data_IF_465128014433
#
_entry.id   IF_465128014433
#
_cell.length_a   1.000
_cell.length_b   1.000
_cell.length_c   1.000
_cell.angle_alpha   90.00
_cell.angle_beta   90.00
_cell.angle_gamma   90.00
#
_symmetry.space_group_name_H-M   'P 1'
#
loop_
_entity.id
_entity.type
_entity.pdbx_description
1 polymer ?
#
# COMPACT_ATOMS: atom_id res chain seq x y z
N UNK A 1 4.77 37.11 -24.36
CA UNK A 1 3.22 36.75 -24.92
C UNK A 1 3.56 37.59 -26.35
N UNK A 2 3.07 36.88 -27.67
CA UNK A 2 2.81 35.29 -27.87
C UNK A 2 3.90 34.66 -28.84
N UNK A 3 3.88 33.77 -29.13
CA UNK A 3 3.49 32.31 -29.35
C UNK A 3 4.16 31.44 -30.52
N UNK A 4 4.02 30.22 -30.37
CA UNK A 4 4.09 29.24 -30.95
C UNK A 4 5.09 28.69 -32.10
N UNK A 5 5.41 27.36 -32.13
CA UNK A 5 6.39 26.58 -32.93
C UNK A 5 7.85 26.53 -33.35
N UNK A 6 8.37 25.41 -33.25
CA UNK A 6 8.44 24.51 -34.44
C UNK A 6 9.28 23.30 -34.13
N UNK A 7 8.97 22.04 -34.88
CA UNK A 7 8.56 20.61 -34.90
C UNK A 7 9.24 19.91 -35.78
N UNK A 8 10.81 19.53 -35.55
CA UNK A 8 11.03 18.00 -36.31
C UNK A 8 11.57 18.20 -37.76
N UNK A 9 12.53 17.29 -37.70
CA UNK A 9 13.43 16.70 -38.85
C UNK A 9 14.20 17.74 -39.58
N UNK A 10 15.32 17.55 -40.07
CA UNK A 10 16.44 16.06 -40.36
C UNK A 10 17.78 16.76 -40.51
N UNK A 11 18.99 16.01 -40.55
CA UNK A 11 19.08 14.60 -39.90
C UNK A 11 20.57 14.34 -40.28
N UNK A 12 21.17 13.28 -40.13
CA UNK A 12 22.13 12.59 -40.87
C UNK A 12 22.52 11.39 -39.84
N UNK A 13 22.64 10.17 -40.99
CA UNK A 13 22.92 8.84 -41.05
C UNK A 13 24.03 8.97 -41.48
N UNK A 14 25.14 8.39 -41.15
CA UNK A 14 26.23 7.66 -41.67
C UNK A 14 26.10 6.01 -41.77
N UNK A 15 25.88 5.04 -42.51
CA UNK A 15 25.44 3.90 -42.43
C UNK A 15 26.67 3.07 -42.48
N UNK A 16 27.18 2.46 -41.06
CA UNK A 16 27.92 1.22 -41.57
C UNK A 16 26.93 0.07 -41.29
N UNK A 17 27.24 -0.79 -42.35
CA UNK A 17 26.44 -2.03 -42.57
C UNK A 17 27.07 -2.94 -41.77
N UNK A 18 26.28 -3.07 -40.27
CA UNK A 18 25.77 -4.11 -39.28
C UNK A 18 24.87 -4.15 -38.97
N UNK A 19 24.13 -5.51 -39.37
CA UNK A 19 22.60 -5.17 -39.19
C UNK A 19 22.17 -5.88 -37.58
N UNK A 20 21.56 -5.01 -36.94
CA UNK A 20 20.90 -5.52 -35.61
C UNK A 20 20.30 -4.53 -34.93
N UNK A 21 18.83 -3.88 -35.81
CA UNK A 21 18.73 -2.58 -35.30
C UNK A 21 17.09 -2.78 -33.54
N UNK A 22 18.16 -3.38 -32.75
CA UNK A 22 17.49 -3.83 -31.43
C UNK A 22 18.09 -2.73 -30.12
N UNK A 23 17.17 -2.64 -29.74
CA UNK A 23 17.54 -1.55 -28.62
C UNK A 23 18.14 -2.65 -27.23
N UNK A 24 19.37 -1.91 -26.57
CA UNK A 24 19.98 -2.89 -25.92
C UNK A 24 18.94 -3.52 -24.53
N UNK A 25 19.46 -4.73 -24.19
CA UNK A 25 18.17 -5.06 -22.46
C UNK A 25 19.01 -4.67 -21.86
N UNK A 26 17.90 -3.42 -20.87
CA UNK A 26 18.12 -2.80 -19.79
C UNK A 26 17.89 -3.33 -18.90
N UNK A 27 19.27 -4.13 -17.96
CA UNK A 27 19.60 -4.21 -16.67
C UNK A 27 19.97 -3.43 -15.25
N UNK A 28 19.62 -3.97 -14.05
CA UNK A 28 19.65 -3.22 -13.09
C UNK A 28 20.48 -4.40 -12.40
N UNK A 29 21.42 -3.92 -11.12
CA UNK A 29 22.15 -4.65 -10.31
C UNK A 29 21.08 -4.64 -9.41
N UNK A 30 20.32 -5.79 -8.25
CA UNK A 30 19.54 -6.01 -7.52
C UNK A 30 19.74 -6.91 -6.69
N UNK A 31 18.99 -6.73 -5.13
CA UNK A 31 18.59 -7.71 -4.41
C UNK A 31 16.95 -8.09 -4.37
N UNK A 32 17.13 -9.64 -4.83
CA UNK A 32 15.88 -9.93 -4.66
C UNK A 32 14.67 -9.72 -3.68
N UNK A 33 13.75 -9.72 -4.32
CA UNK A 33 12.30 -9.87 -3.33
C UNK A 33 12.70 -10.40 -2.26
N UNK A 34 12.76 -10.01 -0.49
CA UNK A 34 12.40 -10.73 0.78
C UNK A 34 11.64 -11.04 0.71
N UNK A 35 11.04 -12.32 1.79
CA UNK A 35 10.45 -13.10 2.23
C UNK A 35 9.48 -12.02 3.15
N UNK A 36 9.46 -10.75 3.37
CA UNK A 36 8.35 -10.40 3.92
C UNK A 36 7.40 -9.45 2.59
N UNK A 37 7.80 -9.42 1.65
CA UNK A 37 7.03 -9.07 0.08
C UNK A 37 6.78 -10.25 -0.71
N UNK A 38 7.43 -11.44 -0.13
CA UNK A 38 6.99 -12.68 -0.72
C UNK A 38 5.49 -13.07 -1.11
N UNK A 39 4.92 -14.11 -1.58
CA UNK A 39 3.55 -14.41 -2.12
C UNK A 39 2.85 -15.01 -0.78
N UNK A 40 3.21 -15.12 -0.04
CA UNK A 40 2.48 -16.14 1.52
C UNK A 40 1.90 -14.03 2.35
N UNK A 41 3.02 -13.19 2.02
CA UNK A 41 2.09 -11.92 3.23
C UNK A 41 1.36 -10.86 1.77
N UNK A 42 1.49 -11.34 1.19
CA UNK A 42 0.92 -10.05 -0.22
C UNK A 42 -0.83 -10.94 -0.50
N UNK A 43 -0.77 -12.22 -0.58
CA UNK A 43 -2.11 -13.12 -0.36
C UNK A 43 -2.62 -13.12 0.64
N UNK A 44 -2.10 -13.08 2.18
CA UNK A 44 -2.40 -13.04 3.36
C UNK A 44 -2.84 -11.42 3.11
N UNK A 45 -2.55 -10.22 2.82
CA UNK A 45 -2.89 -9.01 2.96
C UNK A 45 -4.37 -8.89 2.03
N UNK A 46 -4.34 -9.32 0.59
CA UNK A 46 -5.81 -9.36 0.19
C UNK A 46 -6.98 -10.22 0.94
N UNK A 47 -6.26 -11.33 1.71
CA UNK A 47 -7.42 -11.96 2.27
C UNK A 47 -7.64 -11.31 3.46
N UNK A 48 -6.99 -10.52 3.87
CA UNK A 48 -7.33 -9.58 5.34
C UNK A 48 -8.49 -8.18 4.71
N UNK A 49 -8.04 -7.61 3.48
CA UNK A 49 -8.84 -6.48 3.10
C UNK A 49 -9.80 -7.38 2.94
N UNK A 50 -10.21 -8.27 2.26
CA UNK A 50 -11.46 -9.20 1.66
C UNK A 50 -12.33 -9.84 2.73
N UNK A 51 -11.72 -9.78 3.97
CA UNK A 51 -12.54 -10.47 5.04
C UNK A 51 -12.70 -8.83 5.63
N UNK A 52 -12.07 -7.94 5.85
CA UNK A 52 -12.59 -6.42 6.54
C UNK A 52 -13.68 -5.97 5.35
N UNK A 53 -13.84 -6.41 4.20
CA UNK A 53 -14.68 -5.45 3.35
C UNK A 53 -15.75 -6.55 3.42
N UNK A 54 -16.11 -8.39 3.51
CA UNK A 54 -17.27 -8.64 3.47
C UNK A 54 -17.79 -9.14 4.85
N UNK A 55 -17.07 -9.52 5.79
CA UNK A 55 -17.40 -9.92 7.08
C UNK A 55 -17.62 -8.76 7.96
N UNK A 56 -18.15 -7.42 7.69
CA UNK A 56 -17.94 -5.95 8.04
C UNK A 56 -18.90 -5.90 9.63
N UNK A 57 -19.76 -7.16 9.54
CA UNK A 57 -20.95 -7.39 10.87
C UNK A 57 -20.28 -8.60 11.99
N UNK A 58 -19.20 -9.07 11.60
CA UNK A 58 -18.71 -10.16 12.44
C UNK A 58 -17.21 -9.26 13.26
N UNK A 59 -18.24 -8.97 14.71
CA UNK A 59 -16.64 -7.41 14.83
C UNK A 59 -15.38 -9.27 15.47
N UNK A 60 -15.67 -10.19 16.14
CA UNK A 60 -14.72 -11.19 15.93
C UNK A 60 -13.61 -11.75 14.83
N UNK A 61 -14.08 -10.96 14.04
CA UNK A 61 -13.56 -11.40 12.48
C UNK A 61 -12.54 -10.23 12.10
N UNK A 62 -13.75 -8.86 12.17
CA UNK A 62 -13.61 -7.85 11.53
C UNK A 62 -12.20 -6.91 12.74
N UNK A 63 -11.88 -6.66 13.68
CA UNK A 63 -11.13 -6.30 14.47
C UNK A 63 -10.06 -7.24 14.18
N UNK A 64 -9.40 -8.09 14.72
CA UNK A 64 -8.13 -8.92 14.18
C UNK A 64 -7.77 -8.56 13.10
N UNK A 65 -8.69 -9.20 12.08
CA UNK A 65 -7.98 -8.55 10.11
C UNK A 65 -7.84 -6.92 9.95
N UNK A 66 -8.76 -6.19 10.60
CA UNK A 66 -8.44 -4.47 10.55
C UNK A 66 -7.24 -4.26 11.03
N UNK A 67 -6.63 -4.74 12.19
CA UNK A 67 -5.67 -4.58 12.59
C UNK A 67 -4.09 -4.88 12.12
N UNK A 68 -4.56 -6.36 11.67
CA UNK A 68 -3.36 -6.88 10.56
C UNK A 68 -3.10 -6.10 9.04
N UNK A 69 -4.75 -5.45 8.54
CA UNK A 69 -4.97 -4.95 7.25
C UNK A 69 -3.94 -3.32 7.82
N UNK A 70 -3.76 -2.81 8.73
CA UNK A 70 -3.48 -1.62 8.72
C UNK A 70 -2.18 -1.88 9.61
N UNK A 71 -1.46 -2.37 9.79
CA UNK A 71 0.20 -2.86 10.02
C UNK A 71 1.29 -2.96 8.77
N UNK A 72 0.52 -4.01 8.03
CA UNK A 72 1.31 -4.15 7.01
C UNK A 72 1.52 -2.91 5.93
N UNK A 73 0.95 -2.34 5.56
CA UNK A 73 1.03 -0.90 4.91
C UNK A 73 2.12 -0.24 5.88
N UNK A 74 1.83 -0.14 6.92
CA UNK A 74 2.93 0.59 8.42
C UNK A 74 4.19 0.67 7.65
N UNK A 75 4.25 -0.58 7.89
CA UNK A 75 6.12 -1.49 8.55
C UNK A 75 6.11 -1.13 6.62
N UNK A 76 5.30 -1.39 5.36
CA UNK A 76 5.64 -1.03 4.20
C UNK A 76 6.21 0.33 4.41
N UNK A 77 5.00 1.37 4.38
CA UNK A 77 5.61 2.96 4.70
C UNK A 77 6.80 3.39 5.23
N UNK A 78 7.34 2.75 6.43
CA UNK A 78 8.48 2.60 7.43
C UNK A 78 10.02 2.15 6.15
N UNK A 79 9.73 1.05 5.51
CA UNK A 79 10.26 0.28 5.10
C UNK A 79 10.53 1.65 3.49
N UNK A 80 9.51 1.72 2.89
CA UNK A 80 9.70 2.74 1.88
C UNK A 80 10.54 4.39 2.44
N UNK A 81 10.86 4.59 2.86
CA UNK A 81 11.69 5.88 4.23
C UNK A 81 12.78 5.27 4.33
N UNK A 82 13.00 3.82 4.96
CA UNK A 82 14.45 3.59 4.82
C UNK A 82 15.26 3.51 3.58
N UNK A 83 14.34 2.33 2.39
CA UNK A 83 15.17 2.35 1.35
C UNK A 83 15.71 3.96 0.70
N UNK A 84 14.80 5.10 0.66
CA UNK A 84 15.27 6.22 0.39
C UNK A 84 16.85 6.79 1.40
N UNK A 85 16.41 6.40 2.66
CA UNK A 85 17.57 7.35 3.40
C UNK A 85 18.95 6.44 3.24
N UNK A 86 18.66 5.12 2.67
CA UNK A 86 19.93 4.03 2.63
C UNK A 86 19.89 3.58 1.04
N UNK A 87 19.68 4.72 0.38
CA UNK A 87 19.66 4.78 -1.31
C UNK A 87 21.40 4.40 -1.68
N UNK A 88 21.31 3.41 -2.51
CA UNK A 88 22.10 3.07 -3.43
C UNK A 88 22.29 3.68 -4.90
N UNK A 89 23.09 4.58 -5.50
CA UNK A 89 23.25 4.38 -6.93
C UNK A 89 23.27 2.98 -7.76
N UNK A 90 24.36 1.96 -7.02
CA UNK A 90 24.92 1.20 -8.20
C UNK A 90 23.67 -0.17 -8.05
N UNK A 91 22.93 -0.05 -7.14
CA UNK A 91 21.99 -1.23 -6.85
C UNK A 91 20.44 -0.69 -6.25
N UNK A 92 19.25 -1.96 -6.53
CA UNK A 92 17.88 -1.78 -6.80
C UNK A 92 17.83 -2.59 -5.31
N UNK A 93 16.84 -2.17 -4.06
CA UNK A 93 16.36 -3.66 -3.40
C UNK A 93 14.90 -3.24 -4.32
N UNK A 94 14.64 -4.71 -4.65
CA UNK A 94 13.46 -4.89 -5.00
C UNK A 94 12.25 -4.98 -4.22
N UNK A 95 12.14 -4.95 -2.66
CA UNK A 95 11.13 -4.79 -1.81
C UNK A 95 10.39 -3.43 -2.38
N UNK A 96 11.11 -2.43 -2.97
CA UNK A 96 10.25 -1.18 -3.37
C UNK A 96 9.20 -1.61 -3.58
N UNK A 97 8.92 -2.48 -4.41
CA UNK A 97 7.32 -2.82 -5.42
C UNK A 97 6.44 -3.45 -4.37
N UNK A 98 6.82 -4.55 -3.56
CA UNK A 98 6.04 -4.34 -2.23
C UNK A 98 5.66 -3.84 -1.41
N UNK A 99 6.86 -3.00 -1.16
CA UNK A 99 6.19 -1.80 -0.16
C UNK A 99 5.26 -1.27 -0.86
N UNK A 100 5.71 -0.63 -1.77
CA UNK A 100 4.66 0.47 -2.76
C UNK A 100 3.18 -0.06 -2.81
N UNK A 101 3.06 -1.57 -3.44
CA UNK A 101 1.51 -2.21 -3.73
C UNK A 101 0.93 -2.26 -2.53
N UNK A 102 1.37 -2.62 -1.38
CA UNK A 102 1.34 -2.49 0.42
C UNK A 102 0.49 -1.10 0.64
N UNK A 103 1.54 -0.08 0.44
CA UNK A 103 1.29 0.72 0.28
C UNK A 103 0.26 1.77 0.09
N UNK A 104 -0.23 1.81 -1.73
CA UNK A 104 -0.72 2.06 -2.66
C UNK A 104 -2.46 1.02 -2.44
N UNK A 105 -2.67 -0.14 -1.58
CA UNK A 105 -3.71 -0.60 -1.90
C UNK A 105 -4.07 0.49 -0.57
N UNK A 106 -3.54 0.25 0.63
CA UNK A 106 -3.60 0.66 1.57
C UNK A 106 -4.42 2.16 1.25
N UNK A 107 -3.44 3.08 1.10
CA UNK A 107 -4.07 4.40 0.87
C UNK A 107 -5.41 4.75 -0.38
N UNK A 108 -5.65 3.72 -0.51
CA UNK A 108 -6.69 3.85 -1.91
C UNK A 108 -7.95 3.29 -1.06
N UNK A 109 -8.06 2.44 0.11
CA UNK A 109 -8.93 1.37 0.40
C UNK A 109 -8.90 2.53 1.89
N UNK A 110 -8.27 2.94 3.28
CA UNK A 110 -8.56 2.87 4.50
C UNK A 110 -8.80 4.30 4.82
N UNK A 111 -8.53 5.41 3.88
CA UNK A 111 -9.05 6.49 4.03
C UNK A 111 -10.63 6.89 3.99
N UNK A 112 -10.87 6.22 2.48
CA UNK A 112 -11.93 6.52 1.75
C UNK A 112 -13.06 5.56 2.75
N UNK A 113 -12.75 4.65 3.01
CA UNK A 113 -13.82 3.44 4.22
C UNK A 113 -13.80 4.58 5.72
N UNK A 114 -12.86 5.00 6.41
CA UNK A 114 -13.25 5.78 6.99
C UNK A 114 -13.93 7.18 7.03
N UNK A 115 -13.74 7.73 5.75
CA UNK A 115 -14.69 9.17 6.02
C UNK A 115 -16.13 9.08 5.21
N UNK A 116 -16.30 7.49 5.22
CA UNK A 116 -17.84 7.23 5.02
C UNK A 116 -18.25 6.82 6.57
N UNK A 117 -17.36 6.48 7.73
CA UNK A 117 -18.11 6.49 9.00
C UNK A 117 -18.61 6.98 10.10
N UNK A 118 -19.85 7.80 10.15
CA UNK A 118 -20.19 9.14 10.89
C UNK A 118 -20.00 8.03 12.72
N UNK A 119 -19.81 6.74 12.83
CA UNK A 119 -19.08 6.24 14.17
C UNK A 119 -17.75 6.58 14.30
N UNK A 120 -16.76 6.83 13.46
CA UNK A 120 -15.74 6.80 13.49
C UNK A 120 -15.19 8.10 13.68
N UNK A 121 -15.74 9.07 13.24
CA UNK A 121 -15.59 10.51 13.63
C UNK A 121 -16.02 11.38 15.03
N UNK A 122 -16.66 10.23 15.80
CA UNK A 122 -17.43 10.09 16.92
C UNK A 122 -16.46 9.48 18.01
N UNK A 123 -15.42 8.62 17.87
CA UNK A 123 -14.78 7.74 18.72
C UNK A 123 -13.31 8.34 19.12
N UNK A 124 -12.37 7.79 20.27
CA UNK A 124 -11.19 8.45 20.19
C UNK A 124 -10.12 7.97 19.45
N UNK A 125 -10.82 6.99 18.50
CA UNK A 125 -9.65 6.38 17.54
C UNK A 125 -9.37 7.43 16.40
N UNK A 126 -9.76 8.30 16.29
CA UNK A 126 -9.98 9.56 15.24
C UNK A 126 -8.45 10.12 14.84
N UNK A 127 -7.89 10.00 16.12
CA UNK A 127 -6.26 10.77 15.27
C UNK A 127 -5.36 9.58 14.47
N UNK A 128 -5.57 8.57 15.39
CA UNK A 128 -4.88 7.21 15.12
C UNK A 128 -5.35 6.82 12.86
N UNK A 129 -5.91 6.75 12.40
CA UNK A 129 -6.07 6.77 11.32
C UNK A 129 -5.43 8.16 10.43
N UNK A 130 -5.51 9.33 10.83
CA UNK A 130 -5.04 10.35 10.28
C UNK A 130 -3.70 10.51 10.55
N UNK A 131 -2.76 9.78 11.96
CA UNK A 131 -1.48 9.68 11.96
C UNK A 131 -1.07 8.46 10.79
N UNK A 132 -1.83 7.34 10.52
CA UNK A 132 -1.46 6.42 9.29
C UNK A 132 -1.75 6.52 8.48
N UNK A 133 -2.34 7.29 7.66
CA UNK A 133 -2.58 7.94 6.78
C UNK A 133 -1.40 8.95 6.48
N UNK A 134 -0.93 9.77 7.10
CA UNK A 134 0.30 10.69 7.17
C UNK A 134 1.26 9.69 6.89
N UNK A 135 1.70 8.49 7.42
CA UNK A 135 2.60 7.88 7.60
C UNK A 135 3.38 7.41 5.74
N UNK A 136 1.07 6.33 6.16
CA UNK A 136 1.46 6.18 4.40
C UNK A 136 1.99 7.16 2.96
N UNK A 137 1.30 8.54 3.22
CA UNK A 137 2.03 9.42 2.78
C UNK A 137 3.29 9.84 2.21
N UNK A 138 3.87 9.58 3.61
CA UNK A 138 5.47 9.87 3.72
C UNK A 138 6.35 8.46 2.76
N UNK A 139 5.72 7.46 3.12
CA UNK A 139 6.17 6.47 2.98
C UNK A 139 6.01 6.36 1.09
N UNK A 140 5.22 6.45 0.11
CA UNK A 140 4.64 6.76 -0.85
C UNK A 140 5.77 7.80 -1.69
N UNK A 141 5.46 8.77 -0.73
CA UNK A 141 6.75 10.17 -1.51
C UNK A 141 7.95 9.31 -1.44
N UNK A 142 8.73 9.16 -0.33
CA UNK A 142 9.68 8.62 -0.66
C UNK A 142 9.84 6.99 -1.68
N UNK A 143 9.15 6.39 -1.47
CA UNK A 143 8.76 5.10 -2.53
C UNK A 143 8.79 5.84 -4.12
N UNK A 144 8.17 6.89 -3.90
CA UNK A 144 7.87 7.58 -5.61
C UNK A 144 9.47 8.14 -5.70
N UNK A 145 9.86 8.89 -4.47
CA UNK A 145 11.51 9.48 -5.08
C UNK A 145 12.67 8.24 -5.25
N UNK A 146 12.97 7.14 -4.74
CA UNK A 146 13.72 6.38 -4.84
C UNK A 146 13.26 5.92 -6.69
N UNK A 147 11.91 5.41 -7.00
CA UNK A 147 11.75 5.10 -7.69
C UNK A 147 11.92 6.20 -9.72
N UNK A 148 12.52 7.01 -8.98
CA UNK A 148 12.87 8.18 -10.22
C UNK A 148 14.15 8.01 -10.10
N UNK A 149 14.74 7.71 -8.76
CA UNK A 149 16.14 7.57 -9.04
C UNK A 149 17.13 6.25 -9.93
N UNK A 150 16.07 5.41 -10.13
CA UNK A 150 16.56 4.08 -10.33
C UNK A 150 17.16 4.34 -12.22
N UNK A 151 17.98 4.11 -11.83
CA UNK A 151 18.95 3.89 -13.22
C UNK A 151 18.71 2.47 -13.98
N UNK A 152 18.96 2.19 -15.04
CA UNK A 152 19.10 1.41 -15.84
C UNK A 152 19.82 1.41 -16.75
N UNK A 153 20.93 0.01 -17.41
CA UNK A 153 22.09 0.19 -18.09
C UNK A 153 22.09 -0.65 -19.30
N UNK A 154 22.55 -0.77 -20.24
CA UNK A 154 22.45 -1.38 -21.36
C UNK A 154 23.65 -2.39 -21.48
N UNK A 155 22.91 -3.96 -21.48
CA UNK A 155 23.13 -4.96 -21.26
C UNK A 155 23.25 -5.08 -23.16
N UNK A 156 24.47 -5.45 -23.63
CA UNK A 156 25.12 -5.67 -25.13
C UNK A 156 25.39 -7.31 -25.20
N UNK A 157 26.30 -7.69 -24.20
CA UNK A 157 26.87 -8.77 -24.16
C UNK A 157 26.98 -9.71 -23.23
N UNK A 158 26.74 -10.84 -22.99
CA UNK A 158 27.19 -11.80 -22.08
C UNK A 158 28.60 -12.34 -21.66
N UNK A 159 28.60 -12.76 -20.25
CA UNK A 159 30.25 -13.07 -19.88
C UNK A 159 30.74 -14.15 -20.80
N UNK A 160 30.27 -14.23 -21.92
CA UNK A 160 31.03 -15.51 -23.44
C UNK A 160 31.33 -13.94 -24.44
N UNK A 161 31.06 -13.15 -23.87
CA UNK A 161 30.94 -12.13 -25.36
C UNK A 161 30.05 -12.24 -26.65
N UNK A 162 29.00 -13.27 -26.47
CA UNK A 162 27.51 -13.12 -27.41
C UNK A 162 26.82 -12.21 -27.64
N UNK A 163 25.80 -11.91 -28.13
CA UNK A 163 24.84 -10.47 -28.34
C UNK A 163 23.95 -11.07 -27.37
N UNK A 164 23.74 -10.29 -26.60
CA UNK A 164 21.99 -10.67 -25.37
C UNK A 164 20.97 -10.11 -26.13
N UNK A 165 20.32 -10.84 -26.15
CA UNK A 165 18.34 -10.84 -26.56
C UNK A 165 17.89 -9.75 -26.09
N UNK A 166 17.38 -8.64 -26.80
CA UNK A 166 16.72 -7.59 -26.13
C UNK A 166 15.38 -8.06 -25.28
N UNK A 167 14.59 -9.83 -25.45
CA UNK A 167 13.74 -9.96 -24.60
C UNK A 167 14.04 -10.63 -23.43
N UNK A 168 13.56 -9.83 -22.35
CA UNK A 168 13.91 -10.17 -21.14
C UNK A 168 13.50 -11.48 -20.37
N UNK A 169 12.50 -12.14 -21.12
CA UNK A 169 12.34 -13.31 -20.54
C UNK A 169 13.72 -14.80 -21.27
N UNK A 170 14.53 -14.52 -22.10
CA UNK A 170 15.75 -14.81 -22.65
C UNK A 170 16.77 -14.40 -22.47
N UNK A 171 16.52 -13.71 -21.08
CA UNK A 171 18.08 -13.40 -20.07
C UNK A 171 18.14 -14.66 -19.87
N UNK A 172 19.93 -15.27 -19.84
CA UNK A 172 20.40 -16.07 -19.11
C UNK A 172 20.76 -15.80 -17.88
N UNK A 173 20.45 -16.20 -16.83
CA UNK A 173 21.21 -15.59 -15.29
C UNK A 173 22.41 -17.05 -15.29
N UNK A 174 23.59 -16.29 -15.77
CA UNK A 174 24.81 -17.31 -15.56
C UNK A 174 25.39 -16.12 -15.08
N UNK A 175 26.34 -17.41 -13.86
CA UNK A 175 27.08 -16.78 -12.77
C UNK A 175 28.53 -16.44 -13.40
N UNK A 176 28.58 -14.97 -13.23
CA UNK A 176 29.55 -13.79 -13.98
C UNK A 176 29.20 -13.08 -15.21
N UNK A 177 27.73 -13.46 -15.89
CA UNK A 177 27.31 -11.99 -16.52
C UNK A 177 26.86 -11.30 -15.77
N UNK A 178 27.46 -10.03 -15.55
CA UNK A 178 27.42 -8.88 -14.79
C UNK A 178 27.19 -7.81 -16.01
N UNK A 179 27.11 -8.02 -17.00
CA UNK A 179 26.71 -7.04 -18.29
C UNK A 179 27.59 -5.99 -17.80
N UNK A 180 29.22 -5.97 -17.62
CA UNK A 180 30.01 -5.47 -17.17
C UNK A 180 29.57 -4.34 -16.09
N UNK A 181 28.63 -4.25 -15.57
CA UNK A 181 28.11 -4.19 -13.56
C UNK A 181 28.99 -4.35 -12.90
N UNK A 182 29.45 -3.78 -11.72
CA UNK A 182 29.88 -3.96 -10.46
C UNK A 182 28.64 -5.03 -9.33
N UNK A 183 27.87 -6.24 -9.67
CA UNK A 183 27.54 -6.96 -8.68
C UNK A 183 27.59 -7.74 -8.40
N UNK A 184 28.24 -8.13 -7.35
CA UNK A 184 28.73 -9.31 -6.76
C UNK A 184 28.78 -9.19 -5.33
N UNK A 185 28.45 -10.18 -4.31
CA UNK A 185 28.74 -10.17 -2.80
C UNK A 185 29.94 -10.16 -2.28
N UNK A 186 30.93 -10.13 -3.05
CA UNK A 186 32.60 -10.18 -3.10
C UNK A 186 32.84 -8.31 -3.01
N UNK A 187 32.72 -7.45 -4.55
CA UNK A 187 32.71 -6.49 -4.59
C UNK A 187 32.16 -5.46 -4.47
N UNK A 188 30.65 -6.21 -4.59
CA UNK A 188 29.76 -5.28 -4.04
C UNK A 188 28.32 -4.60 -5.01
N UNK A 189 27.78 -4.26 -5.17
CA UNK A 189 27.54 -2.51 -4.27
C UNK A 189 26.91 -3.39 -2.62
N UNK A 190 26.75 -3.04 -1.60
CA UNK A 190 26.88 -3.32 -0.16
C UNK A 190 25.42 -2.59 -0.09
N UNK A 191 24.53 -3.03 0.78
CA UNK A 191 23.30 -2.21 0.93
C UNK A 191 23.09 -2.48 2.79
N UNK A 192 23.51 -1.28 3.64
CA UNK A 192 22.81 -1.88 4.57
C UNK A 192 21.93 -2.53 5.63
N UNK A 193 20.78 -2.77 4.55
CA UNK A 193 19.57 -3.51 5.14
C UNK A 193 19.91 -5.00 4.90
N UNK A 194 21.03 -5.16 3.75
CA UNK A 194 21.23 -6.19 2.97
C UNK A 194 22.84 -7.16 3.63
N UNK A 195 22.64 -8.11 4.36
CA UNK A 195 23.95 -8.46 4.77
C UNK A 195 23.65 -9.65 5.23
N UNK A 196 24.69 -10.47 5.78
CA UNK A 196 24.87 -11.71 5.87
C UNK A 196 24.07 -12.80 5.50
N UNK A 197 22.78 -13.24 5.52
CA UNK A 197 22.18 -14.17 4.29
C UNK A 197 21.55 -13.23 3.55
N UNK A 198 21.65 -12.83 3.68
CA UNK A 198 20.45 -11.42 2.30
C UNK A 198 21.25 -10.75 1.94
N UNK A 199 22.82 -10.80 1.77
CA UNK A 199 23.22 -9.97 0.96
C UNK A 199 23.56 -10.34 -0.54
N UNK A 200 22.79 -11.42 -0.87
CA UNK A 200 23.07 -11.62 -2.72
C UNK A 200 22.50 -10.94 -3.23
N UNK A 201 23.00 -10.64 -4.04
CA UNK A 201 22.82 -9.75 -5.61
C UNK A 201 23.02 -9.74 -6.84
N UNK A 202 22.23 -9.58 -7.69
CA UNK A 202 22.37 -10.39 -9.08
C UNK A 202 22.07 -9.40 -10.09
N UNK A 203 22.70 -9.44 -11.37
CA UNK A 203 21.72 -8.98 -12.56
C UNK A 203 20.50 -9.19 -12.93
N UNK A 204 19.34 -8.67 -13.17
CA UNK A 204 18.24 -9.30 -13.72
C UNK A 204 17.92 -8.10 -15.04
N UNK A 205 17.03 -8.28 -15.67
CA UNK A 205 16.48 -7.15 -16.95
C UNK A 205 15.81 -6.56 -16.16
N UNK A 206 15.62 -5.19 -16.09
CA UNK A 206 14.43 -4.26 -16.09
C UNK A 206 13.15 -4.71 -15.80
N UNK A 207 12.20 -4.43 -14.66
CA UNK A 207 10.72 -4.74 -15.04
C UNK A 207 10.08 -3.61 -16.14
N UNK A 208 9.66 -4.96 -16.87
CA UNK A 208 9.15 -3.82 -17.90
C UNK A 208 6.98 -3.88 -17.87
N UNK A 209 6.63 -5.14 -16.89
CA UNK A 209 5.22 -4.96 -16.49
C UNK A 209 4.95 -3.74 -15.63
N UNK A 210 5.66 -3.41 -14.74
CA UNK A 210 5.56 -2.11 -13.92
C UNK A 210 6.73 -1.27 -13.85
N UNK A 211 7.51 -0.86 -14.88
CA UNK A 211 8.25 0.26 -15.08
C UNK A 211 8.84 1.33 -14.07
N UNK A 212 9.85 1.22 -13.41
CA UNK A 212 10.38 2.40 -12.31
C UNK A 212 9.55 3.64 -12.76
N UNK A 213 9.51 3.86 -14.18
CA UNK A 213 8.72 5.21 -14.53
C UNK A 213 7.28 5.31 -14.35
N UNK A 214 6.39 4.52 -14.38
CA UNK A 214 5.68 3.81 -14.45
C UNK A 214 4.72 3.93 -12.45
N UNK A 215 5.53 2.79 -11.77
CA UNK A 215 5.38 3.12 -10.60
C UNK A 215 5.84 4.85 -9.90
N UNK A 216 6.37 5.53 -10.59
CA UNK A 216 6.89 6.61 -9.82
C UNK A 216 5.51 7.77 -10.23
N UNK A 217 4.91 7.59 -11.78
CA UNK A 217 3.75 8.09 -11.79
C UNK A 217 2.63 7.94 -10.94
N UNK A 218 2.29 6.30 -10.66
CA UNK A 218 1.46 5.87 -9.89
C UNK A 218 1.52 6.49 -8.21
N UNK A 219 2.75 6.12 -8.07
CA UNK A 219 3.13 6.73 -6.50
C UNK A 219 2.94 8.05 -6.45
N UNK A 220 3.31 9.19 -7.18
CA UNK A 220 2.92 10.17 -7.15
C UNK A 220 1.57 10.44 -7.29
N UNK A 221 0.27 9.75 -8.34
CA UNK A 221 -1.00 9.66 -8.11
C UNK A 221 -0.99 9.42 -6.33
N UNK A 222 -1.11 8.52 -6.38
CA UNK A 222 -1.68 7.67 -4.45
C UNK A 222 -1.10 9.08 -3.55
N UNK A 223 0.03 9.91 -3.86
CA UNK A 223 0.24 10.94 -3.50
C UNK A 223 -0.74 11.71 -3.04
N UNK A 224 -1.46 12.38 -4.35
CA UNK A 224 -1.87 12.97 -4.10
C UNK A 224 -3.53 12.56 -3.77
N UNK A 225 -4.09 11.54 -3.63
CA UNK A 225 -5.08 10.97 -3.48
C UNK A 225 -4.68 10.96 -2.08
N UNK A 226 -4.32 10.57 -0.93
CA UNK A 226 -3.86 10.63 0.08
C UNK A 226 -3.68 12.27 0.67
N UNK A 227 -3.06 13.32 -0.04
CA UNK A 227 -3.14 14.44 0.89
C UNK A 227 -4.45 14.94 0.39
N UNK A 228 -5.37 15.13 -0.57
CA UNK A 228 -6.86 14.86 -0.50
C UNK A 228 -7.52 14.66 0.59
N UNK A 229 -7.12 13.27 0.97
CA UNK A 229 -8.07 12.71 1.82
C UNK A 229 -8.05 13.21 3.73
N UNK A 230 -6.60 13.33 3.70
CA UNK A 230 -5.97 14.18 4.85
C UNK A 230 -6.29 15.35 4.98
N UNK A 231 -6.63 16.67 3.95
CA UNK A 231 -7.04 17.95 3.84
C UNK A 231 -8.86 17.62 4.33
N UNK A 232 -9.42 16.67 3.56
CA UNK A 232 -11.14 16.57 4.16
C UNK A 232 -11.35 15.68 5.72
N UNK A 233 -10.16 14.98 6.00
CA UNK A 233 -10.48 14.73 7.05
C UNK A 233 -10.21 15.76 8.49
N UNK A 234 -9.21 16.15 8.05
CA UNK A 234 -8.48 17.65 9.14
C UNK A 234 -9.85 18.84 9.35
N UNK A 235 -10.56 19.25 7.76
CA UNK A 235 -12.19 19.66 7.84
C UNK A 235 -12.58 19.49 8.85
N UNK A 236 -13.07 18.29 8.38
CA UNK A 236 -13.88 17.32 9.43
C UNK A 236 -13.94 17.45 10.73
N UNK A 237 -12.31 17.16 10.86
CA UNK A 237 -12.13 17.09 12.66
C UNK A 237 -12.39 18.35 13.68
N UNK A 238 -12.08 19.70 12.04
CA UNK A 238 -11.82 21.08 13.36
C UNK A 238 -13.67 21.32 13.42
N UNK A 239 -13.91 21.23 12.00
CA UNK A 239 -15.73 21.11 12.00
C UNK A 239 -16.25 20.67 13.46
N UNK A 240 -16.00 19.26 14.07
CA UNK A 240 -16.94 18.80 14.47
C UNK A 240 -16.17 19.25 16.58
N UNK A 241 -14.89 19.43 16.41
CA UNK A 241 -14.21 20.34 17.05
C UNK A 241 -14.86 21.62 17.66
N UNK A 242 -15.02 22.11 15.85
CA UNK A 242 -15.39 23.59 16.59
C UNK A 242 -17.01 23.81 17.46
N UNK A 243 -17.71 22.89 16.61
CA UNK A 243 -19.25 22.62 16.94
C UNK A 243 -18.93 22.06 18.74
N UNK A 244 -18.26 21.21 18.67
CA UNK A 244 -18.36 20.73 20.35
C UNK A 244 -17.81 21.68 21.14
N UNK A 245 -16.83 22.69 20.90
CA UNK A 245 -16.49 23.81 21.78
C UNK A 245 -17.09 25.19 21.55
N UNK A 246 -17.41 25.80 20.80
CA UNK A 246 -18.79 26.78 20.58
C UNK A 246 -20.18 26.35 20.13
N UNK A 247 -20.60 25.36 19.76
CA UNK A 247 -21.83 24.93 19.47
C UNK A 247 -22.74 24.89 20.53
N UNK A 248 -22.18 24.51 21.77
CA UNK A 248 -22.24 24.31 23.04
C UNK A 248 -22.78 25.80 23.88
N UNK A 249 -22.67 26.97 23.22
CA UNK A 249 -22.67 28.25 23.71
C UNK A 249 -24.30 28.54 23.30
N UNK A 250 -24.23 28.56 21.96
CA UNK A 250 -25.67 29.00 21.38
C UNK A 250 -26.61 28.11 21.58
N UNK A 251 -26.54 27.08 21.91
CA UNK A 251 -27.64 26.10 22.03
C UNK A 251 -28.51 27.05 23.23
N UNK A 252 -27.87 27.44 23.99
CA UNK A 252 -28.38 28.08 25.69
C UNK A 252 -29.49 29.14 25.05
N UNK A 253 -29.09 30.60 24.30
CA UNK A 253 -29.46 31.57 23.96
C UNK A 253 -30.37 31.68 22.46
N UNK A 254 -29.94 30.41 21.83
CA UNK A 254 -30.98 30.59 20.48
C UNK A 254 -32.16 29.14 20.24
N UNK A 255 -33.39 29.45 21.23
CA UNK A 255 -34.28 29.00 21.25
C UNK A 255 -35.28 29.50 20.30
N UNK A 256 -35.24 29.96 19.12
CA UNK A 256 -36.20 30.41 18.09
C UNK A 256 -36.18 30.27 16.85
N UNK A 257 -36.88 30.47 15.78
CA UNK A 257 -37.79 28.93 15.21
C UNK A 257 -36.99 28.88 14.07
N UNK A 258 -35.52 29.52 13.45
CA UNK A 258 -35.14 29.44 12.20
C UNK A 258 -34.23 28.12 12.34
N UNK A 259 -34.15 27.71 13.55
CA UNK A 259 -33.36 26.36 13.52
C UNK A 259 -33.39 25.07 12.55
N UNK A 260 -35.12 24.99 12.29
CA UNK A 260 -35.86 23.71 11.76
C UNK A 260 -34.50 23.90 9.83
N UNK A 261 -35.16 25.02 9.41
CA UNK A 261 -34.52 25.57 7.75
C UNK A 261 -32.87 24.88 7.76
N UNK A 262 -31.94 25.33 9.03
CA UNK A 262 -30.56 25.17 8.71
C UNK A 262 -30.67 23.32 9.09
N UNK A 263 -30.71 22.87 9.73
CA UNK A 263 -31.31 21.66 10.16
C UNK A 263 -31.72 20.92 8.87
N UNK A 264 -32.59 21.16 8.29
CA UNK A 264 -32.82 20.77 6.60
C UNK A 264 -31.65 20.86 5.65
N UNK A 265 -31.24 22.11 5.59
CA UNK A 265 -30.06 21.96 4.42
C UNK A 265 -28.96 21.16 4.74
N UNK A 266 -28.48 21.25 6.37
CA UNK A 266 -27.11 20.90 6.61
C UNK A 266 -27.39 18.86 6.09
N UNK A 267 -28.75 18.52 6.66
CA UNK A 267 -28.88 16.92 6.31
C UNK A 267 -28.70 16.79 4.99
N UNK A 268 -29.59 17.83 4.15
CA UNK A 268 -29.15 17.37 2.33
C UNK A 268 -27.69 17.54 2.10
N UNK A 269 -26.92 18.65 2.89
CA UNK A 269 -25.84 18.51 2.04
C UNK A 269 -25.02 16.76 2.92
N UNK A 270 -25.05 16.92 3.90
CA UNK A 270 -24.52 15.57 4.81
C UNK A 270 -24.83 14.11 3.33
N UNK A 271 -26.01 14.20 3.10
CA UNK A 271 -26.33 12.86 1.95
C UNK A 271 -25.88 13.36 1.11
N UNK A 272 -25.83 14.49 0.13
CA UNK A 272 -25.72 14.50 -0.76
C UNK A 272 -24.29 14.14 -0.94
N UNK A 273 -23.29 14.33 0.23
CA UNK A 273 -22.34 14.29 0.57
C UNK A 273 -21.75 12.34 0.30
N UNK A 274 -22.63 12.32 1.47
CA UNK A 274 -22.44 10.67 1.08
C UNK A 274 -22.85 9.97 0.00
N UNK A 275 -24.06 10.62 -0.63
CA UNK A 275 -24.16 9.89 -2.32
C UNK A 275 -23.08 10.44 -2.67
N UNK A 276 -22.12 11.33 -3.22
CA UNK A 276 -20.98 11.61 -4.33
C UNK A 276 -19.97 10.35 -3.90
N UNK A 277 -19.62 10.41 -2.09
CA UNK A 277 -18.25 9.45 -2.27
C UNK A 277 -19.21 8.27 -1.94
N UNK A 278 -20.09 7.84 -2.24
CA UNK A 278 -20.65 6.20 -2.00
C UNK A 278 -20.88 5.64 -3.53
N UNK A 279 -21.72 6.93 -4.55
CA UNK A 279 -21.71 6.21 -5.64
C UNK A 279 -20.48 6.51 -6.49
N UNK A 280 -19.33 7.62 -6.50
CA UNK A 280 -18.56 8.02 -7.29
C UNK A 280 -16.88 7.71 -6.56
N UNK A 281 -16.80 8.16 -5.81
CA UNK A 281 -15.36 7.86 -5.15
C UNK A 281 -15.04 5.96 -4.76
N UNK A 282 -16.00 5.72 -4.00
CA UNK A 282 -15.34 4.05 -4.34
C UNK A 282 -15.42 3.16 -4.83
N UNK A 283 -16.67 2.77 -6.15
CA UNK A 283 -16.23 2.59 -7.22
C UNK A 283 -14.54 2.56 -7.87
N UNK A 284 -14.54 4.33 -8.01
CA UNK A 284 -13.34 4.94 -8.90
C UNK A 284 -11.92 4.25 -8.07
N UNK A 285 -12.02 4.83 -6.31
CA UNK A 285 -10.81 4.64 -5.85
C UNK A 285 -10.51 2.77 -5.19
N UNK A 286 -11.55 2.22 -5.61
CA UNK A 286 -12.02 0.56 -5.23
C UNK A 286 -10.71 -0.06 -6.69
N UNK A 287 -11.38 0.82 -7.64
CA UNK A 287 -11.11 0.24 -8.71
C UNK A 287 -9.94 0.49 -8.98
N UNK A 288 -9.46 1.47 -8.67
CA UNK A 288 -7.58 1.68 -8.69
C UNK A 288 -7.01 0.84 -8.08
N UNK A 289 -7.79 0.68 -6.76
CA UNK A 289 -7.08 -0.04 -5.66
C UNK A 289 -6.52 -2.05 -6.70
N UNK A 290 -7.76 -2.47 -6.65
CA UNK A 290 -7.56 -3.35 -7.63
C UNK A 290 -7.01 -3.64 -9.17
N UNK A 291 -6.48 -2.39 -9.67
CA UNK A 291 -5.90 -2.50 -10.92
C UNK A 291 -4.48 -2.16 -10.27
N UNK A 292 -4.35 -1.69 -9.48
CA UNK A 292 -2.65 -1.96 -8.79
C UNK A 292 -2.29 -2.97 -8.48
N UNK A 293 -3.41 -3.72 -8.09
CA UNK A 293 -2.91 -5.25 -7.15
C UNK A 293 -2.57 -6.44 -8.63
N UNK A 294 -3.89 -6.43 -9.32
CA UNK A 294 -3.34 -6.86 -10.63
C UNK A 294 -2.58 -6.27 -11.85
N UNK A 295 -2.12 -5.16 -11.62
CA UNK A 295 -0.77 -4.75 -12.26
C UNK A 295 0.17 -5.37 -11.47
N UNK A 296 0.43 -5.53 -10.24
CA UNK A 296 1.32 -5.70 -9.21
C UNK A 296 1.99 -7.21 -8.98
N UNK A 297 0.46 -7.66 -9.02
CA UNK A 297 1.39 -9.23 -8.90
C UNK A 297 1.28 -9.89 -10.47
N UNK A 298 1.18 -9.36 -11.66
CA UNK A 298 1.80 -9.33 -12.78
C UNK A 298 3.02 -9.15 -12.85
N UNK A 299 3.66 -8.02 -12.15
CA UNK A 299 4.64 -7.58 -12.30
C UNK A 299 5.94 -8.54 -11.40
N UNK A 300 4.63 -9.36 -10.39
CA UNK A 300 5.38 -9.90 -9.17
C UNK A 300 5.61 -11.22 -9.73
N UNK A 301 4.75 -11.72 -11.00
CA UNK A 301 5.01 -12.99 -11.57
C UNK A 301 5.87 -12.89 -12.97
N UNK A 302 6.69 -11.49 -13.13
CA UNK A 302 7.58 -11.62 -13.95
C UNK A 302 9.34 -12.57 -13.23
N UNK A 303 10.02 -12.81 -14.64
CA UNK A 303 10.62 -13.45 -14.46
C UNK A 303 12.23 -12.62 -14.14
N UNK A 304 12.01 -11.52 -13.84
CA UNK A 304 13.03 -10.56 -13.42
C UNK A 304 12.82 -10.09 -12.21
N UNK A 305 11.76 -10.37 -11.65
CA UNK A 305 11.09 -9.88 -10.21
C UNK A 305 10.63 -11.05 -9.40
N UNK A 306 10.23 -12.24 -10.05
CA UNK A 306 10.37 -13.47 -9.37
C UNK A 306 11.64 -13.85 -8.89
N UNK A 307 12.59 -14.14 -9.72
CA UNK A 307 14.22 -14.17 -9.65
C UNK A 307 15.18 -14.44 -8.70
N UNK A 308 15.39 -15.33 -8.02
CA UNK A 308 15.89 -15.57 -6.61
C UNK A 308 14.81 -15.00 -5.27
N UNK A 309 13.63 -15.03 -5.55
CA UNK A 309 12.60 -14.28 -4.53
C UNK A 309 12.22 -15.74 -3.78
N UNK A 310 11.82 -15.65 -2.18
CA UNK A 310 11.50 -16.52 -1.38
C UNK A 310 10.22 -17.38 -2.01
N UNK A 311 10.20 -19.19 -2.16
CA UNK A 311 9.17 -19.29 -2.67
C UNK A 311 8.53 -19.34 -1.43
N UNK A 312 6.59 -19.81 -1.49
CA UNK A 312 6.18 -20.04 -0.68
C UNK A 312 6.40 -21.68 0.22
N UNK A 313 6.75 -22.27 -0.04
CA UNK A 313 7.01 -23.26 0.99
C UNK A 313 8.12 -23.10 1.59
N UNK A 314 8.62 -22.10 1.63
CA UNK A 314 9.62 -21.15 2.29
C UNK A 314 9.59 -21.34 4.10
N UNK A 315 9.71 -21.58 5.33
CA UNK A 315 8.78 -21.25 6.39
C UNK A 315 8.96 -19.99 6.86
N UNK A 316 9.35 -18.90 6.18
CA UNK A 316 9.75 -17.74 6.49
C UNK A 316 8.26 -17.03 5.85
N UNK A 317 7.85 -17.67 5.06
CA UNK A 317 6.65 -17.47 4.20
C UNK A 317 4.58 -17.98 5.12
N UNK A 318 5.07 -18.46 6.09
CA UNK A 318 4.39 -19.22 7.01
C UNK A 318 4.03 -18.08 7.85
N UNK A 319 4.84 -17.47 8.57
CA UNK A 319 4.98 -16.59 9.98
C UNK A 319 3.70 -15.74 10.13
N UNK A 320 3.52 -14.98 9.18
CA UNK A 320 2.40 -13.87 9.28
C UNK A 320 1.38 -14.52 9.04
N UNK A 321 0.92 -15.51 8.01
CA UNK A 321 0.33 -16.47 7.97
C UNK A 321 -0.42 -16.76 9.00
N UNK A 322 0.41 -17.58 10.09
CA UNK A 322 -0.02 -18.00 11.53
C UNK A 322 -0.20 -17.06 12.62
N UNK A 323 0.69 -16.11 12.69
CA UNK A 323 -0.23 -15.35 13.59
C UNK A 323 -0.99 -14.45 13.48
N UNK A 324 -1.55 -14.36 11.97
CA UNK A 324 -2.89 -14.37 11.91
C UNK A 324 -3.98 -14.81 12.23
N UNK A 325 -3.67 -16.30 11.76
CA UNK A 325 -4.48 -17.15 12.72
C UNK A 325 -4.99 -17.23 13.68
N UNK A 326 -4.04 -17.60 14.87
CA UNK A 326 -4.44 -17.83 16.05
C UNK A 326 -4.09 -16.06 16.42
N UNK A 327 -4.50 -14.91 15.96
CA UNK A 327 -5.03 -13.85 16.60
C UNK A 327 -6.78 -13.80 16.45
N UNK A 328 -7.17 -14.61 15.13
CA UNK A 328 -8.30 -14.81 14.90
C UNK A 328 -8.76 -15.82 16.08
N UNK A 329 -8.08 -17.08 16.33
CA UNK A 329 -8.99 -17.78 17.14
C UNK A 329 -8.92 -17.02 18.92
N UNK A 330 -7.84 -16.06 18.84
CA UNK A 330 -7.83 -15.60 20.35
C UNK A 330 -9.00 -14.69 20.36
N UNK A 331 -9.05 -14.11 19.19
CA UNK A 331 -10.59 -13.09 19.27
C UNK A 331 -11.82 -13.74 19.52
N UNK A 332 -12.07 -15.01 18.70
CA UNK A 332 -13.15 -15.88 19.01
C UNK A 332 -13.36 -16.00 20.37
N UNK A 333 -12.45 -16.91 21.09
CA UNK A 333 -12.19 -16.87 22.20
C UNK A 333 -12.96 -15.91 23.23
N UNK A 334 -12.12 -14.69 23.07
CA UNK A 334 -12.56 -13.46 23.88
C UNK A 334 -14.34 -13.59 23.16
N UNK A 335 -14.73 -13.17 22.59
CA UNK A 335 -16.03 -13.21 22.33
C UNK A 335 -17.11 -14.63 23.03
N UNK A 336 -16.42 -15.73 22.75
CA UNK A 336 -16.99 -17.01 23.89
C UNK A 336 -17.04 -16.71 25.26
N UNK A 337 -15.81 -16.36 25.81
CA UNK A 337 -15.75 -16.07 27.21
C UNK A 337 -16.64 -14.89 27.61
N UNK A 338 -16.62 -13.81 26.93
CA UNK A 338 -17.99 -12.52 27.01
C UNK A 338 -19.15 -13.65 27.24
N UNK A 339 -19.99 -14.11 26.17
CA UNK A 339 -20.69 -14.76 26.45
C UNK A 339 -21.31 -15.97 27.39
N UNK A 340 -20.22 -16.41 27.99
CA UNK A 340 -20.39 -17.45 28.91
C UNK A 340 -20.58 -16.76 30.04
N UNK A 341 -19.59 -15.36 29.93
CA UNK A 341 -19.77 -14.69 31.97
C UNK A 341 -21.39 -14.06 31.59
N UNK A 342 -21.61 -13.55 30.80
CA UNK A 342 -23.12 -12.99 30.31
C UNK A 342 -24.37 -14.45 30.40
N UNK A 343 -23.97 -15.73 30.27
CA UNK A 343 -25.51 -16.41 30.65
C UNK A 343 -25.38 -16.43 32.00
N UNK A 344 -24.03 -16.63 32.61
CA UNK A 344 -23.44 -16.89 34.27
C UNK A 344 -23.92 -15.49 35.14
N UNK A 345 -24.35 -14.61 34.60
CA UNK A 345 -24.70 -13.48 35.32
C UNK A 345 -25.85 -12.98 34.58
N UNK A 346 -26.44 -13.44 33.52
CA UNK A 346 -27.75 -13.15 33.22
C UNK A 346 -28.70 -14.17 33.49
N UNK A 347 -28.53 -15.22 33.90
CA UNK A 347 -29.16 -15.97 34.91
C UNK A 347 -29.16 -15.85 36.71
N UNK A 348 -29.05 -14.96 36.98
CA UNK A 348 -28.67 -14.68 38.78
C UNK A 348 -29.41 -13.40 38.71
N UNK A 349 -30.29 -12.81 37.29
CA UNK A 349 -30.89 -11.55 37.36
C UNK A 349 -32.47 -11.55 37.52
N UNK A 350 -32.65 -13.14 37.24
CA UNK A 350 -34.19 -13.81 37.13
C UNK A 350 -34.20 -14.43 38.47
N UNK A 351 -34.10 -14.07 39.52
CA UNK A 351 -33.92 -15.10 40.92
C UNK A 351 -33.93 -14.30 42.04
N UNK A 352 -34.46 -13.22 42.04
CA UNK A 352 -35.13 -12.26 42.93
C UNK A 352 -36.53 -11.74 42.67
N UNK A 353 -37.52 -12.85 42.84
CA UNK A 353 -39.04 -12.17 42.76
C UNK A 353 -39.03 -11.83 44.29
N UNK A 354 -39.52 -10.71 44.84
CA UNK A 354 -40.23 -9.99 46.20
C UNK A 354 -41.25 -10.71 46.42
N UNK A 355 -41.20 -11.75 47.13
CA UNK A 355 -42.62 -12.15 47.77
C UNK A 355 -43.63 -10.89 48.10
N UNK A 356 -44.60 -10.58 47.99
CA UNK A 356 -45.78 -10.34 48.24
C UNK A 356 -45.43 -9.77 50.32
N UNK A 357 -45.75 -8.36 51.02
CA UNK A 357 -45.97 -8.72 51.94
C UNK A 357 -46.82 -7.38 52.30
N UNK A 358 -48.10 -7.27 52.71
CA UNK A 358 -49.49 -6.21 53.03
C UNK A 358 -49.42 -5.30 51.57
#
# INVERSE_FOLDING_TARGET
>A
MPAVSNVFVAARAVAELTNETSDPLQVICAWPVSGQYGTGTRVLYYVLIAACLVARREEWLVNPCLAAALVLPAVAAIHGIVLVAMHNPDAVDMDIFGAFQLCAIGILAAPVTVMMSKTYFNDPGRNTIFLWTFLLLIGLLSMTIEFYRIETHDCTKDAFGNPVSNIASNFTYIDGNNCGLICSTQDGPRSPMRGGSADNIYVIPAPHTLTFGAATLLGAACCVHAVLCLVSMWDRVLEINWRRRFGRQEEEDTASEDGDANKGVMKTVNDTIGFFLRILAVPVFGGAGLAILIVGEINFFSPQVEYQTEPMANIGQWAPVTGTAMAMIGSLYLLLARHAEEAVHGTVRYRITPAYLH
#
